data_IF_171252116426
#
_entry.id   IF_171252116426
#
_cell.length_a   1.000
_cell.length_b   1.000
_cell.length_c   1.000
_cell.angle_alpha   90.00
_cell.angle_beta   90.00
_cell.angle_gamma   90.00
#
_symmetry.space_group_name_H-M   'P 1'
#
loop_
_entity.id
_entity.type
_entity.pdbx_description
1 polymer ?
#
# COMPACT_ATOMS: atom_id res chain seq x y z
N UNK A 1 -4.80 -7.47 -13.66
CA UNK A 1 -3.65 -8.60 -12.86
C UNK A 1 -2.97 -7.58 -12.42
N UNK A 2 -2.54 -7.70 -10.85
CA UNK A 2 -1.72 -7.09 -10.18
C UNK A 2 -0.01 -7.84 -10.12
N UNK A 3 0.87 -6.62 -9.92
CA UNK A 3 2.32 -7.42 -9.48
C UNK A 3 3.06 -5.80 -8.79
N UNK A 4 4.28 -6.50 -8.12
CA UNK A 4 5.08 -5.90 -7.36
C UNK A 4 6.40 -5.71 -7.89
N UNK A 5 7.05 -4.59 -7.92
CA UNK A 5 8.52 -4.04 -8.04
C UNK A 5 9.19 -4.89 -7.18
N UNK A 6 10.02 -5.62 -7.43
CA UNK A 6 10.78 -6.38 -6.45
C UNK A 6 11.88 -5.06 -5.76
N UNK A 7 11.99 -4.89 -4.80
CA UNK A 7 12.46 -3.86 -3.83
C UNK A 7 13.97 -3.82 -3.72
N UNK A 8 14.31 -3.51 -4.85
CA UNK A 8 16.03 -3.35 -5.06
C UNK A 8 15.85 -2.39 -6.09
N UNK A 9 16.23 -1.12 -5.40
CA UNK A 9 17.17 0.21 -6.70
C UNK A 9 18.28 -0.85 -7.02
N UNK A 10 18.91 -0.93 -8.15
CA UNK A 10 20.15 -1.46 -8.88
C UNK A 10 21.05 -0.65 -8.09
N UNK A 11 22.01 -1.65 -7.70
CA UNK A 11 23.33 -0.64 -7.40
C UNK A 11 23.60 0.82 -8.06
N UNK A 12 23.53 0.53 -9.53
CA UNK A 12 23.58 1.91 -10.52
C UNK A 12 23.31 3.08 -9.83
N UNK A 13 22.17 2.69 -9.00
CA UNK A 13 21.05 4.16 -8.61
C UNK A 13 21.21 4.36 -7.01
N UNK A 14 22.38 4.84 -6.99
CA UNK A 14 22.99 6.03 -6.24
C UNK A 14 22.86 5.55 -4.76
N UNK A 15 23.87 5.98 -4.59
CA UNK A 15 24.42 6.36 -2.87
C UNK A 15 25.96 7.20 -3.09
N UNK A 16 26.51 8.22 -3.46
CA UNK A 16 27.63 8.76 -3.61
C UNK A 16 28.32 8.24 -2.54
N UNK A 17 29.39 7.96 -2.42
CA UNK A 17 30.09 7.31 -1.58
C UNK A 17 30.12 8.39 -0.22
N UNK A 18 29.62 9.72 -0.38
CA UNK A 18 29.99 11.03 0.60
C UNK A 18 28.72 10.68 1.03
N UNK A 19 27.51 10.09 0.54
CA UNK A 19 26.10 9.86 1.07
C UNK A 19 25.59 9.12 1.73
N UNK A 20 26.78 7.63 1.71
CA UNK A 20 26.92 6.51 2.71
C UNK A 20 26.42 6.80 4.13
N UNK A 21 27.41 7.97 4.75
CA UNK A 21 27.69 8.29 5.76
C UNK A 21 26.57 8.68 6.24
N UNK A 22 25.13 9.06 5.36
CA UNK A 22 24.03 9.15 6.39
C UNK A 22 23.32 8.43 6.56
N UNK A 23 23.49 6.59 6.16
CA UNK A 23 22.43 5.83 6.29
C UNK A 23 23.24 4.75 7.00
N UNK A 24 24.06 4.97 8.15
CA UNK A 24 24.60 4.37 9.16
C UNK A 24 23.59 4.00 9.99
N UNK A 25 23.93 2.77 10.23
CA UNK A 25 23.68 2.20 11.81
C UNK A 25 24.17 1.33 12.38
N UNK A 26 23.79 1.05 13.76
CA UNK A 26 24.51 0.37 14.98
C UNK A 26 23.70 -0.83 14.93
N UNK A 27 24.64 -1.89 15.06
CA UNK A 27 23.64 -3.65 15.09
C UNK A 27 24.81 -3.97 16.21
N UNK A 28 24.49 -5.34 16.47
CA UNK A 28 24.95 -6.09 17.73
C UNK A 28 25.62 -6.92 16.72
N UNK A 29 27.13 -7.45 17.16
CA UNK A 29 27.79 -8.05 16.43
C UNK A 29 27.50 -9.98 16.67
N UNK A 30 27.16 -9.63 18.27
CA UNK A 30 26.57 -10.88 18.77
C UNK A 30 25.22 -10.64 19.35
N UNK A 31 23.92 -10.93 18.75
CA UNK A 31 22.33 -10.53 19.19
C UNK A 31 21.90 -11.23 20.83
N UNK A 32 22.77 -12.16 20.83
CA UNK A 32 22.27 -12.97 22.30
C UNK A 32 23.78 -12.05 23.83
N UNK A 33 23.77 -11.43 23.34
CA UNK A 33 24.72 -10.63 24.45
C UNK A 33 24.35 -8.97 24.92
N UNK A 34 23.46 -8.90 24.09
CA UNK A 34 22.98 -7.97 23.83
C UNK A 34 23.50 -6.52 24.13
N UNK A 35 23.08 -4.96 24.15
CA UNK A 35 23.84 -4.07 23.93
C UNK A 35 24.79 -3.55 25.16
N UNK A 36 26.00 -4.48 25.04
CA UNK A 36 27.19 -4.88 25.79
C UNK A 36 28.46 -3.71 25.10
N UNK A 37 29.96 -3.18 25.81
CA UNK A 37 30.63 -2.50 25.08
C UNK A 37 31.72 -3.57 24.40
N UNK A 38 31.68 -3.09 23.20
CA UNK A 38 32.40 -4.22 22.23
C UNK A 38 31.89 -4.83 21.26
N UNK A 39 30.29 -5.19 21.71
CA UNK A 39 29.27 -5.75 21.14
C UNK A 39 28.73 -4.66 19.49
N UNK A 40 28.83 -3.32 19.97
CA UNK A 40 28.88 -2.90 18.84
C UNK A 40 29.12 -2.56 17.42
N UNK A 41 28.82 -2.94 16.08
CA UNK A 41 29.02 -2.71 14.78
C UNK A 41 28.22 -1.87 14.33
N UNK A 42 29.33 -0.64 13.30
CA UNK A 42 28.28 0.05 12.20
C UNK A 42 28.43 -0.48 11.04
N UNK A 43 27.52 -0.41 10.59
CA UNK A 43 27.07 -0.63 8.94
C UNK A 43 26.68 0.73 8.63
N UNK A 44 26.68 0.81 6.74
CA UNK A 44 25.98 2.09 6.18
C UNK A 44 25.24 1.41 5.22
N UNK A 45 24.63 1.40 4.41
CA UNK A 45 23.55 0.85 3.36
C UNK A 45 24.73 1.56 1.93
N UNK A 46 24.33 0.12 1.33
CA UNK A 46 24.92 0.79 -0.44
C UNK A 46 24.19 1.33 -1.33
N UNK A 47 22.50 0.95 -1.04
CA UNK A 47 22.13 0.92 -1.56
C UNK A 47 21.28 1.66 -1.14
N UNK A 48 19.49 2.35 -1.58
CA UNK A 48 18.84 3.47 -0.94
C UNK A 48 17.89 2.70 0.21
N UNK A 49 17.78 2.96 1.37
CA UNK A 49 17.41 1.82 2.45
C UNK A 49 15.57 2.11 2.52
N UNK A 50 14.72 1.65 2.59
CA UNK A 50 13.97 1.65 3.15
C UNK A 50 13.77 2.36 4.11
N UNK A 51 12.35 3.25 4.00
CA UNK A 51 11.99 3.74 5.32
C UNK A 51 12.70 5.32 5.03
N UNK A 52 13.42 6.17 4.57
CA UNK A 52 13.64 7.46 3.72
C UNK A 52 12.27 8.20 3.53
N UNK A 53 12.27 9.16 3.58
CA UNK A 53 11.23 9.80 3.45
C UNK A 53 11.22 10.02 1.78
N UNK A 54 12.43 10.22 1.00
CA UNK A 54 12.58 10.48 -0.33
C UNK A 54 12.75 9.21 -0.95
N UNK A 55 12.34 7.71 -0.22
CA UNK A 55 12.86 6.57 -1.34
C UNK A 55 11.89 6.31 -2.46
N UNK A 56 10.63 6.33 -2.17
CA UNK A 56 9.78 6.34 -3.01
C UNK A 56 9.58 7.49 -4.00
N UNK A 57 9.60 8.66 -3.92
CA UNK A 57 10.38 9.56 -5.14
C UNK A 57 11.52 9.35 -5.78
N UNK A 58 12.65 8.85 -4.94
CA UNK A 58 13.60 8.55 -5.99
C UNK A 58 13.18 7.02 -6.97
N UNK A 59 12.39 6.01 -6.56
CA UNK A 59 12.26 4.56 -6.71
C UNK A 59 11.25 5.14 -8.49
N UNK A 60 10.28 6.19 -7.94
CA UNK A 60 9.39 6.38 -9.47
C UNK A 60 10.48 7.48 -10.31
N UNK A 61 11.03 8.14 -9.62
CA UNK A 61 11.59 9.23 -11.10
C UNK A 61 12.98 8.08 -11.78
N UNK A 62 13.52 7.02 -11.34
CA UNK A 62 14.39 6.05 -11.82
C UNK A 62 13.28 5.26 -12.46
N UNK A 63 12.44 4.74 -12.41
CA UNK A 63 11.71 3.95 -13.02
C UNK A 63 11.12 4.98 -14.50
N UNK A 64 10.60 5.73 -14.14
CA UNK A 64 10.13 7.09 -15.40
C UNK A 64 11.62 7.12 -16.26
N UNK A 65 12.72 7.45 -15.56
CA UNK A 65 13.60 7.74 -16.34
C UNK A 65 13.92 6.49 -17.14
N UNK A 66 14.28 5.22 -17.03
CA UNK A 66 14.61 3.81 -17.46
C UNK A 66 13.23 3.70 -18.39
N UNK A 67 12.02 4.17 -18.46
CA UNK A 67 11.06 4.19 -18.89
C UNK A 67 11.26 4.88 -20.55
N UNK A 68 11.71 5.96 -20.36
CA UNK A 68 12.00 7.23 -21.24
C UNK A 68 13.47 6.55 -21.98
N UNK A 69 13.99 5.64 -21.19
CA UNK A 69 15.62 5.58 -22.20
C UNK A 69 15.22 4.40 -22.61
N UNK A 70 14.44 3.18 -22.64
CA UNK A 70 14.46 1.72 -23.04
C UNK A 70 12.56 2.09 -23.29
N UNK A 71 12.22 2.45 -23.86
CA UNK A 71 11.24 2.33 -24.58
C UNK A 71 10.35 1.13 -25.02
N UNK A 72 9.06 0.78 -24.23
CA UNK A 72 8.95 -0.85 -24.53
C UNK A 72 7.12 -0.34 -24.90
N UNK A 73 6.54 -1.06 -25.36
CA UNK A 73 4.44 -0.76 -25.27
C UNK A 73 3.91 -0.39 -23.93
N UNK A 74 3.67 -1.21 -23.29
CA UNK A 74 3.81 -2.00 -21.91
C UNK A 74 4.39 -0.70 -20.98
N UNK A 75 5.00 0.46 -21.30
CA UNK A 75 5.51 1.03 -20.45
C UNK A 75 5.12 2.53 -20.27
N UNK A 76 4.04 2.81 -21.32
CA UNK A 76 2.80 3.59 -21.39
C UNK A 76 1.70 3.21 -20.22
N UNK A 77 1.49 1.73 -20.28
CA UNK A 77 0.56 1.27 -19.23
C UNK A 77 1.00 1.30 -17.75
N UNK A 78 2.10 0.76 -17.81
CA UNK A 78 2.69 0.94 -16.52
C UNK A 78 3.00 2.14 -15.51
N UNK A 79 2.87 3.56 -16.37
CA UNK A 79 3.30 4.53 -16.22
C UNK A 79 1.98 4.92 -15.65
N UNK A 80 0.83 4.71 -16.34
CA UNK A 80 -0.32 5.10 -15.88
C UNK A 80 -0.84 4.28 -14.55
N UNK A 81 -0.53 2.97 -14.50
CA UNK A 81 -0.88 2.38 -13.28
C UNK A 81 -0.73 1.95 -12.62
N UNK A 82 0.79 2.55 -12.50
CA UNK A 82 1.90 2.32 -11.02
C UNK A 82 1.22 3.31 -9.93
N UNK A 83 1.60 2.61 -8.68
CA UNK A 83 1.44 2.86 -7.52
C UNK A 83 2.71 2.49 -6.27
N UNK A 84 3.44 3.51 -6.79
CA UNK A 84 5.08 3.14 -5.62
C UNK A 84 5.79 2.05 -6.17
N UNK A 85 5.56 1.62 -5.71
CA UNK A 85 6.29 -0.19 -6.31
C UNK A 85 5.37 -1.39 -6.37
N UNK A 86 3.80 -1.13 -6.30
CA UNK A 86 2.64 -1.86 -7.16
C UNK A 86 2.31 -1.21 -8.66
N UNK A 87 2.17 -2.34 -9.46
CA UNK A 87 1.66 -2.22 -10.66
C UNK A 87 0.24 -3.19 -10.79
N UNK A 88 -0.53 -2.26 -11.75
CA UNK A 88 -1.62 -2.95 -11.76
C UNK A 88 -2.21 -2.75 -13.55
N UNK A 89 -1.58 -4.26 -14.11
CA UNK A 89 -2.17 -4.68 -15.27
C UNK A 89 -4.16 -4.64 -15.51
N UNK A 90 -4.48 -4.06 -16.61
CA UNK A 90 -5.85 -3.71 -16.68
C UNK A 90 -6.07 -4.01 -17.95
N UNK A 91 -7.10 -5.58 -18.65
CA UNK A 91 -7.70 -5.40 -19.80
C UNK A 91 -8.79 -6.18 -19.85
N UNK A 92 -9.53 -6.45 -20.71
CA UNK A 92 -10.93 -7.25 -20.50
C UNK A 92 -10.88 -8.63 -22.08
N UNK A 93 -9.81 -8.85 -22.44
CA UNK A 93 -9.31 -9.87 -23.44
C UNK A 93 -8.12 -10.57 -22.69
N UNK A 94 -8.52 -11.44 -21.78
CA UNK A 94 -7.89 -12.87 -20.90
C UNK A 94 -6.70 -13.17 -22.46
N UNK A 95 -6.78 -13.38 -23.38
CA UNK A 95 -5.56 -13.63 -24.19
C UNK A 95 -3.95 -12.54 -24.13
N UNK A 96 -4.33 -11.13 -23.63
CA UNK A 96 -3.11 -10.62 -23.68
C UNK A 96 -2.58 -10.67 -22.56
N UNK A 97 -3.34 -10.93 -21.48
CA UNK A 97 -2.41 -11.04 -19.88
C UNK A 97 -1.14 -12.04 -20.23
N UNK A 98 -0.92 -12.85 -20.93
CA UNK A 98 0.49 -13.33 -21.08
C UNK A 98 1.46 -12.30 -21.46
N UNK A 99 1.17 -11.88 -22.75
CA UNK A 99 2.02 -10.79 -23.36
C UNK A 99 2.31 -9.62 -22.21
N UNK A 100 1.50 -9.36 -21.06
CA UNK A 100 1.61 -8.16 -20.24
C UNK A 100 2.34 -8.85 -19.34
N UNK A 101 2.88 -10.05 -18.67
CA UNK A 101 3.32 -10.61 -17.99
C UNK A 101 4.70 -10.17 -19.07
N UNK A 102 5.22 -11.17 -20.04
CA UNK A 102 6.42 -11.29 -20.63
C UNK A 102 6.97 -9.95 -20.62
N UNK A 103 6.25 -8.99 -21.31
CA UNK A 103 6.86 -7.34 -21.94
C UNK A 103 7.07 -6.78 -20.24
N UNK A 104 6.08 -7.14 -19.33
CA UNK A 104 6.98 -6.09 -17.79
C UNK A 104 7.77 -6.87 -17.42
N UNK A 105 8.03 -7.96 -17.19
CA UNK A 105 9.37 -8.61 -17.00
C UNK A 105 10.11 -8.24 -18.04
N UNK A 106 10.27 -8.35 -19.14
CA UNK A 106 11.41 -7.85 -20.53
C UNK A 106 11.68 -6.60 -20.04
N UNK A 107 10.79 -5.31 -19.61
CA UNK A 107 11.32 -4.22 -19.78
C UNK A 107 11.65 -3.84 -18.17
N UNK A 108 11.41 -4.25 -17.31
CA UNK A 108 11.93 -3.83 -16.01
C UNK A 108 13.14 -5.34 -16.03
N UNK A 109 13.76 -5.96 -16.70
CA UNK A 109 14.90 -6.29 -16.51
C UNK A 109 16.42 -5.58 -17.20
N UNK A 110 15.46 -4.92 -18.53
CA UNK A 110 16.22 -4.04 -19.04
C UNK A 110 16.39 -2.58 -17.87
N UNK A 111 15.95 -2.54 -16.77
CA UNK A 111 15.87 -1.60 -16.06
C UNK A 111 17.03 -1.77 -14.63
N UNK A 112 17.33 -3.28 -14.91
CA UNK A 112 17.85 -3.49 -13.76
C UNK A 112 17.16 -4.20 -12.23
N UNK A 113 15.95 -4.12 -12.57
CA UNK A 113 14.46 -4.61 -11.50
C UNK A 113 13.93 -5.93 -11.86
N UNK A 114 13.49 -6.22 -10.90
CA UNK A 114 12.40 -7.64 -11.24
C UNK A 114 11.04 -7.04 -11.01
N UNK A 115 9.81 -7.79 -11.82
CA UNK A 115 8.81 -7.43 -11.37
C UNK A 115 8.09 -9.02 -10.65
N UNK A 116 7.74 -9.12 -10.07
CA UNK A 116 7.05 -10.09 -9.07
C UNK A 116 5.82 -10.14 -8.05
N UNK A 117 5.60 -11.36 -8.04
CA UNK A 117 3.78 -11.48 -7.19
C UNK A 117 2.92 -11.30 -8.22
N UNK A 118 3.07 -11.28 -8.89
CA UNK A 118 1.99 -11.81 -10.11
C UNK A 118 1.04 -12.12 -9.43
N UNK A 119 -0.56 -11.90 -9.42
CA UNK A 119 -2.06 -11.83 -9.19
C UNK A 119 -3.12 -11.72 -10.39
N UNK A 120 -3.66 -12.91 -10.67
CA UNK A 120 -4.94 -12.13 -11.33
C UNK A 120 -5.95 -12.94 -11.55
N UNK A 121 -6.96 -12.53 -11.76
CA UNK A 121 -8.47 -13.02 -11.77
C UNK A 121 -8.23 -14.12 -12.36
N UNK A 122 -8.12 -14.24 -13.64
CA UNK A 122 -7.95 -15.55 -14.63
C UNK A 122 -7.21 -16.83 -14.54
N UNK A 123 -7.54 -17.87 -14.25
CA UNK A 123 -6.85 -19.12 -13.99
C UNK A 123 -6.24 -19.47 -14.64
N UNK A 124 -6.62 -18.91 -16.05
CA UNK A 124 -5.47 -19.28 -17.47
C UNK A 124 -4.12 -18.28 -17.36
N UNK A 125 -4.26 -16.97 -17.19
CA UNK A 125 -2.91 -16.27 -17.01
C UNK A 125 -2.33 -16.88 -15.61
N UNK A 126 -2.68 -17.10 -14.26
CA UNK A 126 -2.39 -17.87 -13.33
C UNK A 126 -1.25 -19.02 -13.80
N UNK A 127 -1.95 -19.65 -14.46
CA UNK A 127 -1.21 -21.24 -14.55
C UNK A 127 0.13 -20.69 -15.92
N UNK A 128 -0.40 -19.69 -16.85
CA UNK A 128 0.86 -19.28 -17.53
C UNK A 128 2.35 -18.96 -16.89
N UNK A 129 1.95 -18.05 -15.40
CA UNK A 129 2.79 -17.25 -14.28
C UNK A 129 3.58 -18.35 -13.80
N UNK A 130 5.00 -18.52 -14.03
CA UNK A 130 6.14 -19.19 -13.33
C UNK A 130 5.39 -19.40 -11.57
N UNK A 131 5.76 -20.34 -10.97
CA UNK A 131 5.43 -20.03 -9.52
C UNK A 131 6.26 -19.30 -8.85
N UNK A 132 8.06 -18.89 -8.88
CA UNK A 132 8.53 -18.15 -8.33
C UNK A 132 8.06 -16.32 -8.51
N UNK A 133 7.49 -16.40 -9.84
CA UNK A 133 6.19 -14.97 -10.12
C UNK A 133 5.40 -15.24 -9.40
N UNK A 134 4.72 -15.92 -8.98
CA UNK A 134 3.55 -15.61 -8.33
C UNK A 134 3.30 -14.99 -7.51
N UNK A 135 2.20 -14.53 -6.60
CA UNK A 135 1.84 -13.93 -5.55
C UNK A 135 1.29 -14.93 -4.88
N UNK A 136 2.23 -14.63 -3.32
CA UNK A 136 1.87 -16.01 -2.14
C UNK A 136 -0.24 -16.15 -2.23
N UNK A 137 0.02 -17.63 -2.12
CA UNK A 137 -1.83 -17.99 -2.25
C UNK A 137 -1.89 -17.98 -0.32
N UNK A 138 -2.46 -16.34 -0.29
CA UNK A 138 -2.92 -16.04 1.17
C UNK A 138 -3.63 -14.76 0.19
N UNK A 139 -4.54 -14.23 1.51
CA UNK A 139 -4.88 -12.56 1.48
C UNK A 139 -3.76 -11.37 0.49
N UNK A 140 -3.83 -10.89 -0.11
CA UNK A 140 -2.26 -10.26 -1.40
C UNK A 140 -3.17 -9.20 -0.79
N UNK A 141 -2.55 -8.05 -0.31
CA UNK A 141 -2.56 -6.62 -0.27
C UNK A 141 -2.23 -5.54 -1.56
N UNK A 142 -3.35 -4.90 -1.70
CA UNK A 142 -3.01 -4.26 -3.11
C UNK A 142 -3.45 -2.31 -2.85
N UNK A 143 -2.96 -1.82 -2.41
CA UNK A 143 -2.76 -0.76 -1.74
C UNK A 143 -3.45 -0.37 -0.74
N UNK A 144 -3.00 -1.93 0.33
CA UNK A 144 -3.41 -1.99 1.72
C UNK A 144 -4.91 -2.34 1.83
N UNK A 145 -5.62 -2.24 1.01
CA UNK A 145 -7.09 -3.52 0.97
C UNK A 145 -6.45 -4.84 0.32
N UNK A 146 -7.60 -5.75 0.83
CA UNK A 146 -6.96 -6.94 0.79
C UNK A 146 -7.77 -7.32 -0.87
N UNK A 147 -7.44 -7.75 -1.68
CA UNK A 147 -7.49 -8.49 -3.47
C UNK A 147 -7.91 -9.84 -3.06
N UNK A 148 -9.06 -10.55 -3.12
CA UNK A 148 -9.49 -11.76 -3.52
C UNK A 148 -9.32 -12.10 -5.23
N UNK A 149 -8.72 -12.46 -5.73
CA UNK A 149 -8.36 -12.65 -7.20
C UNK A 149 -9.32 -13.82 -7.69
N UNK A 150 -9.56 -14.63 -6.91
CA UNK A 150 -10.73 -16.17 -7.41
C UNK A 150 -12.14 -15.49 -7.10
N UNK A 151 -12.40 -14.35 -6.45
CA UNK A 151 -13.53 -14.18 -6.07
C UNK A 151 -14.10 -12.62 -7.23
N UNK A 152 -13.00 -12.26 -7.31
CA UNK A 152 -12.39 -10.67 -8.20
C UNK A 152 -13.06 -9.49 -7.14
N UNK A 153 -13.06 -9.99 -5.55
CA UNK A 153 -13.50 -8.90 -4.80
C UNK A 153 -12.02 -7.92 -4.31
N UNK A 154 -12.53 -6.94 -3.44
CA UNK A 154 -11.69 -5.67 -3.05
C UNK A 154 -12.71 -5.80 -1.26
N UNK A 155 -11.38 -6.00 -0.35
CA UNK A 155 -12.05 -6.14 1.01
C UNK A 155 -11.35 -4.59 1.83
N UNK A 156 -11.75 -4.28 2.63
CA UNK A 156 -11.27 -2.89 3.63
C UNK A 156 -11.63 -3.43 5.05
N UNK A 157 -11.06 -3.29 5.61
CA UNK A 157 -10.67 -3.69 7.23
C UNK A 157 -11.50 -2.51 8.02
N UNK A 158 -12.06 -2.83 9.22
CA UNK A 158 -12.98 -1.76 9.49
C UNK A 158 -12.64 -2.31 10.94
N UNK A 159 -11.73 -1.56 11.53
CA UNK A 159 -11.56 -1.65 13.26
C UNK A 159 -12.55 -1.72 13.80
N UNK A 160 -12.37 -1.75 15.04
CA UNK A 160 -13.49 -2.12 16.65
C UNK A 160 -13.52 -0.47 16.67
N UNK A 161 -14.26 -0.11 17.26
CA UNK A 161 -14.53 1.21 18.32
C UNK A 161 -13.95 0.80 19.62
N UNK A 162 -13.25 2.13 19.85
CA UNK A 162 -12.70 1.65 21.48
C UNK A 162 -13.86 1.58 22.26
N UNK A 163 -13.50 0.47 23.38
CA UNK A 163 -14.21 0.31 24.35
C UNK A 163 -14.55 1.06 25.63
N UNK A 164 -15.33 1.72 26.73
CA UNK A 164 -15.76 2.13 27.11
C UNK A 164 -16.04 4.29 26.95
N UNK A 165 -15.61 4.85 27.71
CA UNK A 165 -15.46 6.33 27.55
C UNK A 165 -13.96 6.75 27.08
N UNK A 166 -14.16 7.12 25.73
CA UNK A 166 -12.74 6.84 24.56
C UNK A 166 -11.89 8.53 25.12
N UNK A 167 -10.92 8.43 25.13
CA UNK A 167 -10.24 10.12 25.14
C UNK A 167 -10.56 10.38 23.65
N UNK A 168 -9.71 11.74 23.16
CA UNK A 168 -10.07 12.11 21.80
C UNK A 168 -8.60 11.66 21.29
N UNK A 169 -7.95 11.43 21.80
CA UNK A 169 -6.68 10.75 21.20
C UNK A 169 -7.28 9.42 20.83
N UNK A 170 -8.12 8.34 21.40
CA UNK A 170 -8.49 6.87 20.95
C UNK A 170 -9.51 7.18 20.06
N UNK A 171 -10.50 8.38 20.06
CA UNK A 171 -10.84 8.61 18.92
C UNK A 171 -10.47 9.03 17.46
N UNK A 172 -9.66 9.60 17.40
CA UNK A 172 -8.78 9.83 16.32
C UNK A 172 -7.67 8.97 16.18
N UNK A 173 -7.14 8.44 16.85
CA UNK A 173 -6.46 6.92 16.53
C UNK A 173 -7.34 5.59 15.55
N UNK A 174 -8.65 5.40 15.94
CA UNK A 174 -9.55 4.61 15.58
C UNK A 174 -10.12 5.46 14.13
N UNK A 175 -10.67 6.81 14.00
CA UNK A 175 -10.35 6.91 12.64
C UNK A 175 -9.19 6.52 11.75
N UNK A 176 -7.73 7.42 12.13
CA UNK A 176 -6.53 7.09 11.53
C UNK A 176 -6.47 5.80 11.11
N UNK A 177 -6.71 4.40 11.80
CA UNK A 177 -6.78 3.16 11.35
C UNK A 177 -7.77 2.53 10.60
N UNK A 178 -8.83 3.53 10.05
CA UNK A 178 -9.52 3.36 8.55
C UNK A 178 -8.92 3.56 7.43
N UNK A 179 -8.47 3.22 6.95
CA UNK A 179 -7.64 2.95 5.43
C UNK A 179 -8.86 2.76 4.21
N UNK A 180 -9.20 3.92 3.81
CA UNK A 180 -10.17 3.87 2.52
C UNK A 180 -9.75 4.74 1.92
N UNK A 181 -9.06 4.15 0.54
CA UNK A 181 -9.30 5.10 -0.65
C UNK A 181 -9.65 5.87 -1.65
N UNK A 182 -10.78 4.31 -1.56
CA UNK A 182 -11.82 4.49 -2.32
C UNK A 182 -12.75 5.33 -1.77
N UNK A 183 -13.17 5.78 -0.83
CA UNK A 183 -14.17 6.47 -0.07
C UNK A 183 -15.20 5.64 0.04
N UNK A 184 -15.53 4.69 -0.13
CA UNK A 184 -16.60 3.73 0.17
C UNK A 184 -17.08 3.63 2.05
N UNK A 185 -16.35 3.77 2.53
CA UNK A 185 -16.41 3.86 4.34
C UNK A 185 -16.94 5.70 4.64
N UNK A 186 -16.81 6.22 3.50
CA UNK A 186 -17.57 7.93 3.40
C UNK A 186 -18.72 7.93 4.63
N UNK A 187 -19.66 6.94 4.35
CA UNK A 187 -20.89 6.78 5.41
C UNK A 187 -20.61 7.17 6.78
N UNK A 188 -20.09 5.66 6.83
CA UNK A 188 -19.38 5.86 8.41
C UNK A 188 -18.47 6.83 9.12
N UNK A 189 -17.23 7.10 8.12
CA UNK A 189 -16.47 8.08 8.95
C UNK A 189 -16.93 9.98 8.56
N UNK A 190 -17.73 10.19 8.40
CA UNK A 190 -18.17 11.31 7.99
C UNK A 190 -18.69 11.76 9.26
N UNK A 191 -19.80 11.09 9.95
CA UNK A 191 -20.40 10.96 11.15
C UNK A 191 -19.53 11.35 12.08
N UNK A 192 -18.14 10.52 12.58
CA UNK A 192 -17.06 10.23 13.16
C UNK A 192 -16.16 11.76 13.10
N UNK A 193 -16.12 12.12 11.73
CA UNK A 193 -15.06 13.41 11.79
C UNK A 193 -15.64 14.77 12.11
N UNK A 194 -17.39 14.61 11.69
CA UNK A 194 -18.05 15.88 12.28
C UNK A 194 -17.92 15.34 14.42
N UNK A 195 -18.06 14.61 14.25
CA UNK A 195 -17.92 14.52 16.34
C UNK A 195 -16.78 14.71 16.42
N UNK A 196 -15.36 14.11 15.71
CA UNK A 196 -14.25 14.73 16.19
C UNK A 196 -14.36 16.20 16.44
N UNK A 197 -14.69 17.04 15.24
CA UNK A 197 -14.64 18.30 14.74
C UNK A 197 -15.37 19.02 16.10
N UNK A 198 -16.45 18.64 16.72
CA UNK A 198 -16.90 19.80 17.42
C UNK A 198 -16.27 19.34 18.98
N UNK A 199 -15.40 17.98 19.27
CA UNK A 199 -14.83 18.28 20.47
C UNK A 199 -13.04 18.50 20.18
N UNK A 200 -12.86 19.57 18.81
CA UNK A 200 -12.08 20.33 19.00
C UNK A 200 -12.53 21.78 19.38
N UNK A 201 -13.58 22.18 19.09
CA UNK A 201 -14.15 23.54 19.42
C UNK A 201 -14.23 23.39 21.54
N UNK A 202 -14.05 22.40 21.69
CA UNK A 202 -14.38 22.18 23.19
C UNK A 202 -13.03 22.40 23.80
N UNK A 203 -12.10 22.46 23.14
CA UNK A 203 -10.42 22.74 23.62
C UNK A 203 -10.01 21.68 24.73
N UNK A 204 -10.74 20.63 24.85
CA UNK A 204 -10.00 19.02 25.42
C UNK A 204 -9.05 18.86 25.23
N UNK A 205 -8.27 18.55 26.14
CA UNK A 205 -6.88 17.67 25.63
C UNK A 205 -6.74 16.14 24.95
N UNK A 206 -5.79 15.89 24.39
CA UNK A 206 -5.49 14.79 23.55
C UNK A 206 -5.82 13.57 24.44
N UNK A 207 -5.52 13.37 25.62
CA UNK A 207 -5.28 12.53 26.64
C UNK A 207 -6.53 12.62 27.88
N UNK A 208 -7.62 13.55 27.69
CA UNK A 208 -8.99 13.47 28.54
C UNK A 208 -9.83 12.79 27.91
N UNK A 209 -11.05 12.25 28.44
CA UNK A 209 -12.54 11.57 28.26
C UNK A 209 -13.18 12.16 27.35
N UNK A 210 -13.56 12.08 26.34
CA UNK A 210 -15.14 13.20 25.95
C UNK A 210 -15.72 13.51 26.68
N UNK A 211 -16.21 14.60 26.73
CA UNK A 211 -17.06 15.50 27.89
C UNK A 211 -18.29 14.79 27.51
N UNK A 212 -19.18 14.68 29.19
CA UNK A 212 -20.44 13.49 29.43
C UNK A 212 -21.31 13.86 28.46
N UNK A 213 -22.41 15.31 27.67
CA UNK A 213 -22.37 15.58 26.99
C UNK A 213 -22.97 15.20 25.83
N UNK A 214 -21.64 14.69 25.45
CA UNK A 214 -21.24 14.25 24.03
C UNK A 214 -21.37 12.81 24.28
N UNK A 215 -21.34 11.94 25.13
CA UNK A 215 -20.93 10.63 24.85
C UNK A 215 -22.88 9.93 24.52
N UNK A 216 -23.79 10.46 24.72
CA UNK A 216 -24.86 9.55 23.93
C UNK A 216 -24.51 9.89 22.32
N UNK A 217 -24.52 10.81 21.51
CA UNK A 217 -23.53 11.31 20.17
C UNK A 217 -22.53 10.26 20.06
N UNK A 218 -21.58 10.00 21.10
CA UNK A 218 -20.54 8.99 20.41
C UNK A 218 -21.22 7.24 20.40
N UNK A 219 -22.26 6.95 21.33
CA UNK A 219 -23.00 5.28 21.47
C UNK A 219 -23.02 5.72 20.39
N UNK A 220 -24.20 6.73 19.55
CA UNK A 220 -25.27 6.48 18.53
C UNK A 220 -23.83 6.48 17.32
N UNK A 221 -22.86 7.02 16.92
CA UNK A 221 -21.83 7.00 15.78
C UNK A 221 -21.39 5.43 15.93
N UNK A 222 -20.67 4.77 17.47
CA UNK A 222 -20.25 3.50 17.96
C UNK A 222 -21.25 2.48 17.36
N UNK A 223 -23.18 2.17 17.42
CA UNK A 223 -23.35 1.59 16.94
C UNK A 223 -23.88 1.48 15.42
N UNK A 224 -23.15 1.92 14.61
CA UNK A 224 -23.00 1.82 12.81
C UNK A 224 -21.70 0.95 12.61
N UNK A 225 -20.72 1.04 13.57
CA UNK A 225 -19.53 0.11 13.54
C UNK A 225 -19.75 -0.86 13.71
N UNK A 226 -20.79 -1.86 13.09
CA UNK A 226 -20.79 -3.15 13.58
C UNK A 226 -20.04 -4.70 12.49
N UNK A 227 -19.55 -3.81 11.83
CA UNK A 227 -19.02 -5.08 10.83
C UNK A 227 -17.39 -4.49 10.80
N UNK A 228 -16.40 -5.72 10.84
CA UNK A 228 -14.99 -5.80 10.76
C UNK A 228 -14.59 -5.22 9.58
N UNK A 229 -15.59 -5.80 8.38
CA UNK A 229 -15.15 -5.71 6.81
C UNK A 229 -16.35 -5.02 5.86
N UNK A 230 -15.67 -4.42 5.38
CA UNK A 230 -16.56 -4.11 3.86
C UNK A 230 -16.15 -5.04 3.14
N UNK A 231 -16.75 -5.58 1.83
CA UNK A 231 -16.30 -6.26 0.86
C UNK A 231 -16.87 -5.68 -0.49
N UNK A 232 -16.26 -5.39 -1.79
CA UNK A 232 -17.29 -5.26 -2.50
C UNK A 232 -16.21 -6.08 -3.90
N UNK A 233 -17.23 -5.88 -5.54
CA UNK A 233 -16.84 -6.25 -6.45
C UNK A 233 -15.59 -5.50 -6.67
N UNK A 234 -14.61 -6.31 -7.53
CA UNK A 234 -13.34 -4.82 -8.08
C UNK A 234 -13.85 -4.12 -8.99
N UNK A 235 -14.47 -4.80 -10.06
CA UNK A 235 -14.95 -4.85 -11.11
C UNK A 235 -16.67 -4.04 -10.78
N UNK A 236 -16.17 -2.42 -11.10
CA UNK A 236 -17.69 -1.71 -11.00
C UNK A 236 -18.57 -1.66 -12.56
N UNK A 237 -17.74 -1.63 -13.64
CA UNK A 237 -18.38 -1.92 -14.75
C UNK A 237 -17.10 -2.47 -16.29
N UNK A 238 -17.68 -2.77 -16.54
CA UNK A 238 -16.59 -3.16 -18.09
C UNK A 238 -16.21 -2.34 -18.93
N UNK A 239 -16.98 -1.07 -18.99
CA UNK A 239 -16.33 0.46 -19.41
C UNK A 239 -15.22 1.03 -18.84
N UNK A 240 -13.58 0.99 -19.70
CA UNK A 240 -13.02 1.52 -19.00
C UNK A 240 -12.50 2.73 -20.40
N UNK A 241 -13.86 2.86 -20.67
CA UNK A 241 -12.95 4.66 -22.14
C UNK A 241 -13.37 5.73 -21.33
N UNK A 242 -13.98 5.54 -20.12
CA UNK A 242 -14.58 6.72 -18.83
C UNK A 242 -14.91 8.07 -20.28
N UNK A 243 -15.78 7.89 -21.33
CA UNK A 243 -15.54 8.86 -21.88
C UNK A 243 -17.53 9.11 -22.16
N UNK A 244 -18.18 8.71 -21.23
CA UNK A 244 -19.98 8.99 -20.86
C UNK A 244 -19.33 8.20 -19.58
N UNK A 245 -20.62 8.91 -18.33
CA UNK A 245 -20.96 8.39 -17.03
C UNK A 245 -22.49 7.70 -17.98
N UNK A 246 -22.69 6.60 -17.27
CA UNK A 246 -24.26 6.20 -17.73
C UNK A 246 -24.99 6.52 -16.44
#
# INVERSE_FOLDING_TARGET
MSSDIEKSIPPNQITRARQRDFTRFVWLKDITKGPINGNFVTYRFTRIPFGMSCSPFLLAASILTYMEKYPAKINKQMENNMYVDNLMFLTNIEEELPEMYLSSKAAAQKWGMNVRQYQSNSQKARQFIPEEDQAPDKPNKILGMIFDATHDTMTIGIPKPPEGKPTKRMLQSFLARIYDPMGVLSPLTVRLKQFLQSLWATKIGWKKTIPKDTIPIWESIKKEFQHTEYTTQRQLTDRYDYESAN
#
